data_IF_283651570202
#
_entry.id   IF_283651570202
#
_cell.length_a   1.000
_cell.length_b   1.000
_cell.length_c   1.000
_cell.angle_alpha   90.00
_cell.angle_beta   90.00
_cell.angle_gamma   90.00
#
_symmetry.space_group_name_H-M   'P 1'
#
loop_
_entity.id
_entity.type
_entity.pdbx_description
1 polymer ?
#
# COMPACT_ATOMS: atom_id res chain seq x y z
N UNK A 1 -14.30 7.80 -11.34
CA UNK A 1 -13.50 7.91 -10.63
C UNK A 1 -14.18 9.07 -9.45
N UNK A 2 -14.06 8.86 -8.44
CA UNK A 2 -14.26 9.36 -7.13
C UNK A 2 -12.60 9.86 -6.04
N UNK A 3 -12.99 11.52 -6.13
CA UNK A 3 -12.01 12.42 -5.83
C UNK A 3 -11.97 13.34 -5.52
N UNK A 4 -10.80 14.10 -5.01
CA UNK A 4 -10.93 15.68 -4.54
C UNK A 4 -9.58 15.71 -5.07
N UNK A 5 -9.21 17.27 -6.34
CA UNK A 5 -8.26 17.78 -6.13
C UNK A 5 -8.05 18.98 -5.31
N UNK A 6 -7.21 20.36 -5.89
CA UNK A 6 -7.25 21.74 -5.46
C UNK A 6 -8.00 22.23 -6.56
N UNK A 7 -8.36 23.85 -6.05
CA UNK A 7 -8.45 24.68 -7.34
C UNK A 7 -7.42 25.58 -8.04
N UNK A 8 -6.68 24.50 -8.41
CA UNK A 8 -5.11 24.92 -9.33
C UNK A 8 -4.72 24.29 -10.43
N UNK A 9 -3.84 24.82 -11.38
CA UNK A 9 -3.42 23.81 -12.42
C UNK A 9 -3.43 22.65 -12.54
N UNK A 10 -2.46 21.84 -11.18
CA UNK A 10 -2.36 20.86 -10.79
C UNK A 10 -3.73 19.64 -11.16
N UNK A 11 -5.21 20.11 -10.25
CA UNK A 11 -6.05 19.86 -10.25
C UNK A 11 -7.21 19.80 -11.11
N UNK A 12 -7.10 20.60 -12.48
CA UNK A 12 -7.05 20.88 -13.66
C UNK A 12 -6.39 19.42 -14.85
N UNK A 13 -5.30 20.10 -14.44
CA UNK A 13 -4.25 18.90 -15.34
C UNK A 13 -4.44 17.24 -15.02
N UNK A 14 -4.72 17.36 -13.78
CA UNK A 14 -5.12 15.89 -13.33
C UNK A 14 -6.51 15.06 -13.84
N UNK A 15 -7.41 15.81 -13.55
CA UNK A 15 -8.73 15.87 -14.52
C UNK A 15 -9.04 15.56 -15.53
N UNK A 16 -8.04 16.07 -16.77
CA UNK A 16 -7.91 16.25 -18.25
C UNK A 16 -7.27 14.87 -17.96
N UNK A 17 -6.06 14.70 -17.80
CA UNK A 17 -5.22 13.34 -17.39
C UNK A 17 -6.30 12.06 -17.58
N UNK A 18 -7.00 12.01 -16.47
CA UNK A 18 -8.27 10.83 -16.17
C UNK A 18 -9.31 11.00 -16.94
N UNK A 19 -9.83 12.10 -17.83
CA UNK A 19 -11.00 12.03 -18.93
C UNK A 19 -10.49 11.39 -20.60
N UNK A 20 -8.87 11.15 -20.41
CA UNK A 20 -8.07 11.24 -21.68
C UNK A 20 -8.05 9.71 -21.86
N UNK A 21 -8.23 9.05 -20.89
CA UNK A 21 -7.98 7.16 -20.68
C UNK A 21 -9.59 6.78 -20.60
N UNK A 22 -10.58 7.88 -20.95
CA UNK A 22 -11.63 7.44 -20.71
C UNK A 22 -12.76 7.09 -19.41
N UNK A 23 -11.97 7.46 -18.01
CA UNK A 23 -12.51 7.18 -16.86
C UNK A 23 -13.54 8.62 -17.00
N UNK A 24 -14.94 8.25 -16.17
CA UNK A 24 -16.06 8.91 -15.63
C UNK A 24 -15.04 9.86 -14.54
N UNK A 25 -15.18 11.18 -14.50
CA UNK A 25 -14.58 12.30 -13.36
C UNK A 25 -15.80 13.07 -12.74
N UNK A 26 -17.14 12.90 -13.28
CA UNK A 26 -18.07 13.40 -12.46
C UNK A 26 -18.58 13.36 -11.39
N UNK A 27 -17.79 12.65 -10.41
CA UNK A 27 -17.49 12.31 -8.69
C UNK A 27 -16.16 13.33 -8.71
N UNK A 28 -15.32 13.62 -9.06
CA UNK A 28 -14.20 14.49 -9.13
C UNK A 28 -14.73 16.01 -8.06
N UNK A 29 -14.21 16.16 -6.95
CA UNK A 29 -14.11 17.45 -6.29
C UNK A 29 -13.11 18.63 -6.24
N UNK A 30 -13.37 19.77 -6.41
CA UNK A 30 -12.37 20.63 -6.17
C UNK A 30 -12.34 21.48 -5.12
N UNK A 31 -11.41 21.54 -4.38
CA UNK A 31 -10.64 22.44 -2.77
C UNK A 31 -10.64 24.01 -2.96
N UNK A 32 -11.14 24.79 -2.83
CA UNK A 32 -10.84 26.01 -2.74
C UNK A 32 -9.83 26.29 -1.59
N UNK A 33 -9.83 25.18 -0.53
CA UNK A 33 -9.44 25.65 1.13
C UNK A 33 -8.18 24.51 0.65
N UNK A 34 -7.59 23.71 -0.30
CA UNK A 34 -6.83 23.06 -0.32
C UNK A 34 -5.69 22.96 -1.24
N UNK A 35 -4.64 22.67 -1.76
CA UNK A 35 -3.88 22.24 -2.74
C UNK A 35 -4.49 20.75 -3.49
N UNK A 36 -4.00 20.99 -4.45
CA UNK A 36 -3.73 19.00 -5.20
C UNK A 36 -2.90 18.71 -4.11
N UNK A 37 -3.28 17.54 -4.00
CA UNK A 37 -2.05 16.19 -3.55
C UNK A 37 -0.74 16.48 -4.80
N UNK A 38 0.81 16.47 -4.21
CA UNK A 38 1.60 16.14 -4.77
C UNK A 38 2.46 15.26 -4.18
N UNK A 39 3.02 14.59 -4.98
CA UNK A 39 4.33 13.62 -4.66
C UNK A 39 5.50 14.24 -5.16
N UNK A 40 6.90 14.75 -4.47
CA UNK A 40 7.85 15.36 -4.88
C UNK A 40 8.51 14.08 -4.86
N UNK A 41 9.40 13.83 -6.38
CA UNK A 41 9.92 12.71 -6.82
C UNK A 41 11.39 13.21 -7.08
N UNK A 42 12.22 13.04 -6.35
CA UNK A 42 13.80 13.22 -6.60
C UNK A 42 14.36 12.03 -7.31
N UNK A 43 15.55 11.96 -8.81
CA UNK A 43 15.67 11.00 -8.75
C UNK A 43 17.38 11.08 -9.10
N UNK A 44 18.30 10.02 -8.55
CA UNK A 44 19.58 10.44 -8.59
C UNK A 44 20.02 10.13 -9.45
N UNK A 45 21.64 10.79 -9.74
CA UNK A 45 21.82 10.29 -11.02
C UNK A 45 22.17 9.08 -11.64
N UNK A 46 21.86 7.93 -11.09
CA UNK A 46 21.72 6.28 -11.24
C UNK A 46 20.64 5.77 -11.35
N UNK A 47 19.15 6.91 -11.34
CA UNK A 47 17.86 6.57 -11.79
C UNK A 47 17.18 6.18 -10.36
N UNK A 48 17.76 6.47 -9.50
CA UNK A 48 16.83 5.68 -8.01
C UNK A 48 16.42 6.78 -7.64
N UNK A 49 14.81 6.73 -6.76
CA UNK A 49 14.16 7.86 -6.62
C UNK A 49 14.51 8.17 -4.81
N UNK A 50 15.00 9.16 -4.93
CA UNK A 50 15.58 10.13 -3.28
C UNK A 50 14.92 10.53 -2.40
N UNK A 51 13.94 9.63 -1.34
CA UNK A 51 12.93 9.97 -0.43
C UNK A 51 13.87 11.34 0.14
N UNK A 52 13.47 12.37 0.81
CA UNK A 52 13.79 13.09 1.45
C UNK A 52 14.09 12.69 3.20
N UNK A 53 15.02 12.39 3.58
CA UNK A 53 15.17 11.74 4.81
C UNK A 53 14.63 12.60 5.54
N UNK A 54 14.71 13.85 5.53
CA UNK A 54 13.71 14.74 6.74
C UNK A 54 12.59 14.78 6.50
N UNK A 55 11.82 14.31 5.43
CA UNK A 55 10.12 14.34 5.51
C UNK A 55 10.00 12.57 6.12
N UNK A 56 11.07 11.56 6.42
CA UNK A 56 10.54 10.64 6.67
C UNK A 56 10.90 10.65 8.43
N UNK A 57 11.37 11.39 8.85
CA UNK A 57 12.52 11.76 10.09
C UNK A 57 10.76 12.35 11.02
N UNK A 58 9.83 13.17 10.41
CA UNK A 58 9.18 13.74 11.06
C UNK A 58 7.38 13.49 11.04
N UNK A 59 7.49 11.84 9.67
CA UNK A 59 6.53 11.46 9.18
C UNK A 59 5.81 10.59 10.58
N UNK A 60 4.74 10.37 10.76
CA UNK A 60 4.10 9.62 11.77
C UNK A 60 3.90 8.34 11.11
N UNK A 61 3.83 7.95 9.47
CA UNK A 61 4.04 7.01 9.18
C UNK A 61 4.34 7.32 7.48
N UNK A 62 5.25 5.91 7.32
CA UNK A 62 5.18 6.16 5.63
C UNK A 62 4.63 4.38 5.25
N UNK A 63 4.07 4.82 3.80
CA UNK A 63 3.59 3.34 3.46
C UNK A 63 4.41 3.84 2.02
N UNK A 64 5.24 2.58 1.56
CA UNK A 64 5.64 1.95 0.17
C UNK A 64 5.07 0.96 -0.38
N UNK A 65 5.34 0.89 -1.97
CA UNK A 65 4.90 -0.23 -2.35
C UNK A 65 6.20 -0.75 -3.34
N UNK A 66 6.12 -1.99 -4.02
CA UNK A 66 7.27 -2.55 -4.46
C UNK A 66 7.03 -2.02 -6.59
N UNK A 67 6.92 -0.70 -6.56
CA UNK A 67 6.79 -0.08 -7.97
C UNK A 67 8.52 0.86 -7.96
N UNK A 68 9.15 0.91 -6.75
CA UNK A 68 10.76 1.46 -6.89
C UNK A 68 11.69 0.41 -6.31
N UNK A 69 12.75 1.09 -6.65
CA UNK A 69 13.85 0.12 -6.06
C UNK A 69 13.91 -0.89 -4.66
N UNK A 70 14.20 -1.92 -4.62
CA UNK A 70 13.89 -2.65 -3.04
C UNK A 70 15.25 -1.89 -2.12
N UNK A 71 15.89 -1.61 -2.81
CA UNK A 71 17.06 -0.84 -2.07
C UNK A 71 16.84 0.79 -1.38
N UNK A 72 16.19 1.47 -2.34
CA UNK A 72 15.08 2.36 -2.17
C UNK A 72 13.80 2.47 -0.98
N UNK A 73 13.32 1.62 -0.66
CA UNK A 73 12.18 1.21 0.08
C UNK A 73 13.18 0.45 1.01
N UNK A 74 13.86 -0.24 1.25
CA UNK A 74 14.72 -1.11 2.41
C UNK A 74 15.15 0.42 2.91
N UNK A 75 15.93 1.35 2.44
CA UNK A 75 16.54 2.44 3.02
C UNK A 75 15.68 3.73 4.02
N UNK A 76 14.75 4.02 3.34
CA UNK A 76 13.79 4.05 3.77
C UNK A 76 12.98 3.56 4.93
N UNK A 77 12.82 2.72 4.94
CA UNK A 77 12.18 2.16 6.23
C UNK A 77 13.50 1.64 7.99
N UNK A 78 14.72 1.64 6.91
CA UNK A 78 16.04 1.71 7.71
C UNK A 78 15.50 3.18 8.87
N UNK A 79 15.55 4.20 7.75
CA UNK A 79 15.27 5.26 8.39
C UNK A 79 14.20 5.48 9.41
N UNK A 80 13.30 5.01 8.54
CA UNK A 80 11.89 5.48 9.33
C UNK A 80 11.78 4.54 10.94
N UNK A 81 12.66 3.19 11.13
CA UNK A 81 13.13 2.89 12.55
C UNK A 81 13.57 3.54 13.04
N UNK A 82 14.83 4.26 12.71
CA UNK A 82 15.62 4.85 13.62
C UNK A 82 15.14 6.20 14.10
N UNK A 83 14.00 6.80 13.43
CA UNK A 83 13.07 7.83 14.02
C UNK A 83 11.63 7.88 14.49
N UNK A 84 11.35 5.96 15.29
CA UNK A 84 10.32 5.73 15.37
C UNK A 84 9.18 5.50 14.95
N UNK A 85 9.17 5.78 13.77
CA UNK A 85 8.06 6.03 12.14
C UNK A 85 7.38 4.91 11.93
N UNK A 86 5.98 4.58 12.05
CA UNK A 86 5.30 3.82 11.54
C UNK A 86 5.74 2.91 10.06
N UNK A 87 6.07 2.16 9.67
CA UNK A 87 6.72 1.21 8.76
C UNK A 87 5.32 0.79 7.87
N UNK A 88 4.48 0.91 6.99
CA UNK A 88 3.62 -0.04 6.43
C UNK A 88 4.49 -0.69 5.02
N UNK A 89 3.84 -1.47 4.43
CA UNK A 89 4.77 -2.19 2.93
C UNK A 89 3.43 -2.81 2.61
N UNK A 90 3.37 -2.38 1.34
CA UNK A 90 2.21 -3.26 0.78
C UNK A 90 3.61 -3.64 -0.40
N UNK A 91 3.61 -4.74 -0.83
CA UNK A 91 4.96 -5.70 -1.80
C UNK A 91 4.10 -5.68 -2.71
N UNK A 92 3.07 -4.69 -3.66
CA UNK A 92 2.64 -4.75 -5.06
C UNK A 92 3.35 -3.73 -5.64
N UNK A 93 3.39 -4.50 -7.05
CA UNK A 93 3.18 -5.79 -7.87
C UNK A 93 3.86 -7.13 -6.98
N UNK A 94 3.70 -7.77 -6.39
CA UNK A 94 4.34 -9.08 -6.45
C UNK A 94 5.03 -9.92 -7.26
N UNK A 95 6.37 -9.61 -6.48
CA UNK A 95 7.96 -10.30 -6.95
C UNK A 95 7.91 -11.42 -6.03
N UNK A 96 8.48 -12.40 -6.96
CA UNK A 96 9.20 -13.88 -6.82
C UNK A 96 10.27 -12.95 -5.75
N UNK A 97 11.41 -12.25 -6.53
CA UNK A 97 13.31 -11.81 -5.60
C UNK A 97 12.38 -11.09 -5.24
N UNK A 98 11.64 -10.69 -4.05
CA UNK A 98 11.83 -9.77 -3.17
C UNK A 98 12.62 -9.85 -2.16
N UNK A 99 13.39 -9.43 -1.95
CA UNK A 99 14.55 -9.20 -0.75
C UNK A 99 14.06 -8.87 1.08
N UNK A 100 13.57 -10.02 1.35
CA UNK A 100 12.51 -10.04 2.54
C UNK A 100 13.40 -9.69 3.72
N UNK A 101 14.43 -9.11 3.48
CA UNK A 101 15.33 -8.43 5.10
C UNK A 101 14.38 -7.03 5.40
N UNK A 102 13.72 -6.39 4.32
CA UNK A 102 12.53 -5.53 4.47
C UNK A 102 11.70 -5.53 5.45
N UNK A 103 11.29 -6.94 5.47
CA UNK A 103 10.05 -7.25 6.54
C UNK A 103 10.95 -6.75 7.97
N UNK A 104 12.07 -7.44 8.51
CA UNK A 104 12.60 -6.77 9.69
C UNK A 104 12.20 -5.38 9.86
N UNK A 105 12.22 -4.32 8.50
CA UNK A 105 11.86 -3.12 9.11
C UNK A 105 10.49 -2.65 8.82
N UNK A 106 9.94 -3.57 8.64
CA UNK A 106 8.19 -3.33 8.29
C UNK A 106 7.44 -3.53 9.37
N UNK A 107 6.48 -2.71 9.80
CA UNK A 107 5.53 -2.70 11.22
C UNK A 107 4.06 -3.34 10.66
N UNK A 108 3.53 -2.83 9.13
CA UNK A 108 2.70 -3.69 8.68
C UNK A 108 2.76 -4.07 7.77
N UNK A 109 2.45 -4.99 7.55
CA UNK A 109 2.43 -5.68 6.16
C UNK A 109 0.87 -5.82 5.66
N UNK A 110 0.42 -5.57 4.37
CA UNK A 110 -0.51 -5.64 3.66
C UNK A 110 -0.13 -5.99 2.18
N UNK A 111 -0.90 -7.41 1.99
CA UNK A 111 -0.83 -8.32 0.63
C UNK A 111 -2.03 -8.90 -0.02
N UNK A 112 -1.84 -9.22 -1.60
CA UNK A 112 -3.06 -9.77 -1.49
C UNK A 112 -2.66 -11.45 -1.10
N UNK A 113 -3.29 -12.15 -2.10
CA UNK A 113 -2.84 -14.00 -1.67
C UNK A 113 -1.71 -13.86 -2.56
N UNK A 114 -1.48 -13.43 -4.42
CA UNK A 114 -0.08 -13.93 -4.90
C UNK A 114 1.10 -13.09 -3.86
N UNK A 115 0.92 -11.54 -3.38
CA UNK A 115 2.24 -11.28 -3.00
C UNK A 115 2.43 -12.55 -1.92
N UNK A 116 1.35 -12.59 -0.56
CA UNK A 116 1.60 -13.49 0.21
C UNK A 116 2.21 -14.74 0.02
N UNK A 117 1.52 -15.00 -1.42
CA UNK A 117 2.31 -16.42 -1.69
C UNK A 117 3.75 -16.49 -1.93
N UNK A 118 4.57 -15.37 -2.64
CA UNK A 118 5.76 -14.82 -2.85
C UNK A 118 6.06 -14.91 -1.87
N UNK A 119 6.06 -14.04 -0.95
CA UNK A 119 6.65 -13.63 0.28
C UNK A 119 7.06 -14.83 0.86
N UNK A 120 5.55 -15.81 1.54
CA UNK A 120 5.85 -17.01 2.24
C UNK A 120 6.19 -17.96 1.72
N UNK A 121 6.07 -18.19 0.74
CA UNK A 121 6.35 -19.71 -0.33
C UNK A 121 5.19 -20.97 -0.17
N UNK A 122 3.85 -19.86 0.45
CA UNK A 122 2.58 -20.72 0.80
C UNK A 122 1.85 -20.88 -0.51
N UNK A 123 1.11 -21.97 -0.85
CA UNK A 123 0.22 -21.89 -1.56
C UNK A 123 -1.19 -21.44 -1.03
N UNK A 124 -2.08 -20.66 -1.30
CA UNK A 124 -3.21 -20.14 -0.78
C UNK A 124 -4.29 -20.49 -1.70
N UNK A 125 -5.29 -21.54 -1.13
CA UNK A 125 -6.47 -21.69 -1.82
C UNK A 125 -7.81 -21.46 -0.70
N UNK A 126 -7.67 -21.38 0.73
CA UNK A 126 -8.44 -21.82 1.76
C UNK A 126 -8.09 -20.79 2.48
N UNK A 127 -9.36 -20.21 3.46
CA UNK A 127 -8.94 -19.79 4.43
C UNK A 127 -8.40 -19.27 5.68
N UNK A 128 -7.90 -21.04 6.07
CA UNK A 128 -7.21 -21.69 6.90
C UNK A 128 -5.64 -21.27 6.61
N UNK A 129 -5.51 -21.03 5.34
CA UNK A 129 -4.11 -20.53 4.68
C UNK A 129 -3.66 -19.24 4.27
N UNK A 130 -4.39 -18.42 4.01
CA UNK A 130 -4.41 -16.83 4.24
C UNK A 130 -4.01 -16.53 5.96
N UNK A 131 -4.26 -17.53 6.79
CA UNK A 131 -4.55 -17.22 8.37
C UNK A 131 -2.50 -17.54 8.56
N UNK A 132 -2.28 -18.66 8.06
CA UNK A 132 -1.36 -19.78 8.16
C UNK A 132 0.00 -18.48 7.12
N UNK A 133 -0.17 -18.26 5.84
CA UNK A 133 0.42 -16.77 5.36
C UNK A 133 0.38 -15.92 6.19
N UNK A 134 -0.38 -15.16 6.95
CA UNK A 134 -0.65 -14.12 7.98
C UNK A 134 0.65 -14.23 9.01
N UNK A 135 0.36 -15.22 9.54
CA UNK A 135 1.09 -16.19 10.51
C UNK A 135 2.74 -16.05 10.04
N UNK A 136 3.12 -16.75 9.20
CA UNK A 136 4.32 -16.82 8.39
C UNK A 136 5.07 -15.93 8.41
N UNK A 137 4.43 -14.71 7.32
CA UNK A 137 4.72 -13.03 7.53
C UNK A 137 4.98 -12.30 9.13
N UNK A 138 4.54 -12.93 10.09
CA UNK A 138 4.48 -11.77 11.29
C UNK A 138 5.99 -12.67 11.95
N UNK A 139 6.40 -13.70 11.59
CA UNK A 139 7.73 -14.13 12.16
C UNK A 139 8.77 -13.93 11.40
N UNK A 140 8.23 -12.98 10.12
CA UNK A 140 9.63 -12.74 9.42
C UNK A 140 10.06 -11.19 9.81
N UNK A 141 8.79 -10.75 10.70
CA UNK A 141 9.76 -9.22 11.13
C UNK A 141 8.00 -8.55 11.98
N UNK A 142 7.28 -7.81 10.86
CA UNK A 142 5.80 -7.14 10.64
C UNK A 142 5.27 -7.53 12.43
N UNK A 143 4.89 -6.64 12.72
CA UNK A 143 3.99 -6.62 14.21
C UNK A 143 2.37 -6.89 13.88
N UNK A 144 1.99 -6.48 12.54
CA UNK A 144 0.34 -6.41 11.42
C UNK A 144 1.18 -7.43 10.42
N UNK A 145 -0.32 -8.45 10.17
CA UNK A 145 -0.13 -9.09 8.86
C UNK A 145 -1.62 -8.55 8.16
N UNK A 146 -1.57 -8.07 6.94
CA UNK A 146 -2.85 -7.81 6.66
C UNK A 146 -2.87 -8.81 5.15
N UNK A 147 -3.75 -9.68 5.36
CA UNK A 147 -3.96 -10.46 3.85
C UNK A 147 -5.51 -10.26 3.46
N UNK A 148 -5.25 -9.84 1.89
CA UNK A 148 -6.32 -9.34 1.59
C UNK A 148 -6.85 -10.52 0.38
N UNK A 149 -8.22 -11.16 0.41
CA UNK A 149 -8.78 -11.83 -0.02
C UNK A 149 -10.00 -11.30 -1.11
N UNK A 150 -9.43 -10.99 -2.43
CA UNK A 150 -10.44 -10.46 -3.45
C UNK A 150 -12.13 -10.00 -3.25
N UNK A 151 -12.78 -10.46 -4.16
CA UNK A 151 -14.19 -9.35 -3.82
C UNK A 151 -14.81 -9.79 -2.53
N UNK A 152 -14.69 -10.73 -1.67
CA UNK A 152 -15.10 -11.02 -0.83
C UNK A 152 -14.61 -9.94 0.48
N UNK A 153 -13.61 -8.93 0.17
CA UNK A 153 -13.33 -7.94 1.04
C UNK A 153 -12.77 -8.56 2.42
N UNK A 154 -11.87 -10.09 2.67
CA UNK A 154 -11.78 -10.57 3.60
C UNK A 154 -10.80 -10.16 4.51
N UNK A 155 -10.22 -8.66 5.30
CA UNK A 155 -9.13 -8.72 5.82
C UNK A 155 -8.73 -9.72 6.90
N UNK A 156 -7.41 -10.59 7.40
CA UNK A 156 -7.23 -10.84 8.16
C UNK A 156 -6.14 -9.84 8.73
N UNK A 157 -6.54 -9.28 9.99
CA UNK A 157 -5.77 -8.77 11.02
C UNK A 157 -4.91 -9.56 11.93
N UNK A 158 -4.03 -10.07 11.66
CA UNK A 158 -3.36 -10.70 13.15
C UNK A 158 -2.40 -9.18 13.64
N UNK A 159 -2.37 -9.55 14.53
CA UNK A 159 -1.55 -8.98 15.96
C UNK A 159 -1.03 -9.86 16.33
N UNK A 160 0.38 -10.03 16.90
CA UNK A 160 0.88 -10.71 17.81
C UNK A 160 0.09 -10.96 19.22
N UNK A 161 -0.34 -12.01 19.17
CA UNK A 161 -1.17 -12.65 20.02
C UNK A 161 -2.76 -12.51 19.51
N UNK A 162 -3.53 -11.59 18.46
CA UNK A 162 -4.85 -11.52 18.44
C UNK A 162 -4.93 -11.50 16.79
N UNK A 163 -6.06 -12.22 16.40
CA UNK A 163 -6.55 -12.60 15.23
C UNK A 163 -8.02 -12.25 14.95
N UNK A 164 -7.90 -10.85 14.09
CA UNK A 164 -9.70 -10.07 13.88
C UNK A 164 -9.67 -10.79 12.22
N UNK A 165 -10.83 -10.70 11.93
CA UNK A 165 -11.54 -11.25 10.71
C UNK A 165 -12.29 -10.57 10.28
N UNK A 166 -11.92 -9.23 9.69
CA UNK A 166 -12.91 -8.19 9.38
C UNK A 166 -13.65 -8.67 7.77
N UNK A 167 -15.27 -8.54 7.80
CA UNK A 167 -15.76 -8.58 6.64
C UNK A 167 -16.30 -7.48 6.45
N UNK A 168 -15.68 -6.58 5.54
CA UNK A 168 -16.34 -5.25 4.72
C UNK A 168 -17.67 -5.84 4.08
N UNK A 169 -18.88 -5.78 4.79
CA UNK A 169 -20.04 -5.60 4.42
C UNK A 169 -20.69 -4.52 3.44
N UNK A 170 -19.55 -3.89 3.26
CA UNK A 170 -20.12 -2.54 2.34
C UNK A 170 -19.57 -2.16 1.16
N UNK A 171 -19.15 -3.13 0.46
CA UNK A 171 -18.50 -2.58 -0.70
C UNK A 171 -19.35 -3.35 -1.89
N UNK A 172 -19.73 -4.60 -1.82
CA UNK A 172 -20.68 -4.93 -2.80
C UNK A 172 -21.84 -4.72 -3.39
N UNK A 173 -22.78 -3.86 -3.02
CA UNK A 173 -23.58 -3.22 -3.69
C UNK A 173 -24.15 -2.40 -4.75
N UNK A 174 -23.28 -1.49 -5.14
CA UNK A 174 -23.01 -0.81 -6.47
C UNK A 174 -22.74 -1.73 -7.70
N UNK A 175 -21.90 -2.61 -7.63
CA UNK A 175 -21.58 -3.36 -9.05
C UNK A 175 -22.49 -4.51 -9.62
N UNK A 176 -23.48 -4.23 -9.34
CA UNK A 176 -24.62 -5.66 -9.78
C UNK A 176 -25.48 -5.46 -10.40
N UNK A 177 -26.23 -3.99 -10.57
CA UNK A 177 -27.54 -3.68 -11.24
C UNK A 177 -27.53 -2.93 -12.14
N UNK A 178 -26.37 -2.81 -13.01
CA UNK A 178 -26.00 -2.33 -14.53
C UNK A 178 -25.77 -3.26 -15.36
N UNK A 179 -26.35 -4.44 -15.85
CA UNK A 179 -26.49 -5.03 -17.24
C UNK A 179 -27.83 -5.02 -17.22
#
# INVERSE_FOLDING_TARGET
MVGRVGEDIFGDANIEAIKSFGADTSLIQKSSTAATGTATIYVADDGENCILEDHIKRASLIICQSEIDQGGNLQAFKIAKQHNVTTFFNPAPGRPDLDKTILAYTDIICTNENEAEFITGLTISTYEEFKDAAKEMIKMGPRIAIVTCGPKLLLWILRVLELFVVFAHFFCEIQMEMW
#
